data_IF_153580881129
#
_entry.id   IF_153580881129
#
_cell.length_a   1.000
_cell.length_b   1.000
_cell.length_c   1.000
_cell.angle_alpha   90.00
_cell.angle_beta   90.00
_cell.angle_gamma   90.00
#
_symmetry.space_group_name_H-M   'P 1'
#
loop_
_entity.id
_entity.type
_entity.pdbx_description
1 polymer ?
#
# COMPACT_ATOMS: atom_id res chain seq x y z
N UNK A 1 -0.72 -9.67 17.84
CA UNK A 1 -0.74 -7.71 18.19
C UNK A 1 -1.85 -7.52 18.52
N UNK A 2 -2.05 -6.55 19.81
CA UNK A 2 -3.26 -5.95 20.06
C UNK A 2 -3.43 -4.57 19.15
N UNK A 3 -4.41 -4.99 18.21
CA UNK A 3 -5.07 -3.86 17.41
C UNK A 3 -5.66 -2.51 18.35
N UNK A 4 -6.10 -2.02 17.26
CA UNK A 4 -7.17 -0.41 18.13
C UNK A 4 -8.48 -0.62 17.97
N UNK A 5 -9.31 -1.74 18.51
CA UNK A 5 -10.29 -2.32 18.09
C UNK A 5 -11.82 -1.04 18.19
N UNK A 6 -11.03 -0.42 18.85
CA UNK A 6 -11.95 0.93 19.13
C UNK A 6 -11.93 2.06 17.98
N UNK A 7 -11.03 1.92 17.09
CA UNK A 7 -10.98 3.26 16.13
C UNK A 7 -11.85 3.84 15.50
N UNK A 8 -12.69 2.87 15.26
CA UNK A 8 -14.48 3.65 14.87
C UNK A 8 -15.08 3.88 15.91
N UNK A 9 -14.86 4.13 16.84
CA UNK A 9 -15.61 5.06 17.56
C UNK A 9 -15.05 6.52 17.93
N UNK A 10 -13.80 6.86 16.93
CA UNK A 10 -13.49 8.31 17.12
C UNK A 10 -14.47 9.25 15.54
N UNK A 11 -15.09 7.99 14.61
CA UNK A 11 -15.69 8.59 13.43
C UNK A 11 -16.81 10.07 14.51
N UNK A 12 -16.77 11.41 13.66
CA UNK A 12 -17.84 11.76 14.55
C UNK A 12 -19.27 11.39 13.66
N UNK A 13 -20.27 11.60 13.93
CA UNK A 13 -21.52 12.21 13.26
C UNK A 13 -21.59 13.39 12.99
N UNK A 14 -21.74 14.27 11.46
CA UNK A 14 -21.80 15.27 10.74
C UNK A 14 -22.96 15.38 9.97
N UNK A 15 -23.32 16.99 10.28
CA UNK A 15 -24.34 17.30 9.48
C UNK A 15 -23.69 17.51 7.72
N UNK A 16 -22.47 18.03 8.11
CA UNK A 16 -21.51 18.24 7.24
C UNK A 16 -20.50 17.72 6.42
N UNK A 17 -20.27 17.77 5.38
CA UNK A 17 -19.05 17.46 4.00
C UNK A 17 -17.96 17.75 5.19
N UNK A 18 -16.71 17.10 5.36
CA UNK A 18 -15.21 17.15 6.07
C UNK A 18 -14.64 18.51 5.00
N UNK A 19 -14.21 19.40 6.11
CA UNK A 19 -13.09 20.36 5.48
C UNK A 19 -12.16 19.57 4.00
N UNK A 20 -11.58 18.76 4.83
CA UNK A 20 -10.59 17.78 3.46
C UNK A 20 -11.24 17.90 2.45
N UNK A 21 -12.19 17.05 2.36
CA UNK A 21 -13.02 16.51 0.85
C UNK A 21 -13.65 17.79 0.32
N UNK A 22 -14.30 18.68 0.74
CA UNK A 22 -14.55 20.46 0.70
C UNK A 22 -13.39 20.58 0.01
N UNK A 23 -12.52 20.89 0.36
CA UNK A 23 -11.41 21.14 -0.21
C UNK A 23 -10.94 21.01 -1.67
N UNK A 24 -11.11 19.70 -1.42
CA UNK A 24 -10.34 18.55 -2.95
C UNK A 24 -11.52 19.20 -3.75
N UNK A 25 -12.76 18.76 -3.40
CA UNK A 25 -13.81 19.23 -4.28
C UNK A 25 -14.04 20.99 -4.72
N UNK A 26 -13.76 21.63 -4.42
CA UNK A 26 -13.08 22.96 -4.43
C UNK A 26 -12.57 23.34 -5.06
N UNK A 27 -11.00 22.74 -4.97
CA UNK A 27 -10.35 22.51 -6.24
C UNK A 27 -10.05 22.17 -7.28
N UNK A 28 -10.92 21.05 -7.57
CA UNK A 28 -11.29 20.29 -8.83
C UNK A 28 -10.53 19.21 -8.94
N UNK A 29 -10.05 18.70 -7.99
CA UNK A 29 -9.03 17.65 -8.39
C UNK A 29 -9.47 16.40 -8.12
N UNK A 30 -10.59 15.84 -7.57
CA UNK A 30 -11.01 15.27 -7.39
C UNK A 30 -12.05 14.71 -8.93
N UNK A 31 -11.73 13.34 -9.42
CA UNK A 31 -11.92 13.33 -10.96
C UNK A 31 -12.56 11.61 -10.85
N UNK A 32 -13.48 11.13 -11.76
CA UNK A 32 -13.68 9.91 -11.95
C UNK A 32 -14.77 8.99 -10.85
N UNK A 33 -14.32 8.01 -10.70
CA UNK A 33 -15.29 7.02 -9.88
C UNK A 33 -14.44 7.27 -8.36
N UNK A 34 -15.08 7.81 -7.46
CA UNK A 34 -14.21 8.01 -6.22
C UNK A 34 -14.49 6.78 -4.78
N UNK A 35 -13.56 6.67 -4.04
CA UNK A 35 -13.74 5.79 -2.65
C UNK A 35 -13.36 6.80 -2.01
N UNK A 36 -14.51 6.82 -0.93
CA UNK A 36 -14.42 7.53 0.43
C UNK A 36 -13.92 6.20 1.62
N UNK A 37 -12.16 6.06 1.27
CA UNK A 37 -12.00 4.84 2.49
C UNK A 37 -11.43 5.22 3.55
N UNK A 38 -12.56 4.74 4.99
CA UNK A 38 -12.73 5.07 6.28
C UNK A 38 -13.42 5.80 6.55
N UNK A 39 -14.64 5.65 5.65
CA UNK A 39 -15.50 6.92 5.37
C UNK A 39 -16.69 7.07 6.91
N UNK A 40 -16.25 6.36 7.92
CA UNK A 40 -17.08 6.51 9.13
C UNK A 40 -18.88 6.37 8.80
N UNK A 41 -19.44 7.22 8.74
CA UNK A 41 -21.07 7.49 8.41
C UNK A 41 -21.47 8.20 7.25
N UNK A 42 -20.20 7.97 6.59
CA UNK A 42 -20.42 8.63 5.27
C UNK A 42 -21.05 9.55 4.17
N UNK A 43 -21.21 10.64 5.79
CA UNK A 43 -21.32 12.03 4.56
C UNK A 43 -20.31 12.64 3.68
N UNK A 44 -19.12 12.42 3.46
CA UNK A 44 -18.09 13.33 2.55
C UNK A 44 -18.80 12.27 0.94
N UNK A 45 -19.01 11.08 1.01
CA UNK A 45 -19.23 10.18 -0.11
C UNK A 45 -21.09 11.06 -0.72
N UNK A 46 -21.74 10.86 0.60
CA UNK A 46 -22.93 11.69 0.42
C UNK A 46 -23.29 13.05 -0.59
N UNK A 47 -22.00 13.57 0.25
CA UNK A 47 -21.72 15.15 -1.05
C UNK A 47 -20.89 14.87 -2.03
N UNK A 48 -20.57 13.98 -2.68
CA UNK A 48 -19.98 13.70 -3.81
C UNK A 48 -21.17 13.34 -4.56
N UNK A 49 -21.84 12.71 -3.93
CA UNK A 49 -22.52 11.92 -5.05
C UNK A 49 -23.64 12.96 -5.36
N UNK A 50 -24.09 13.86 -4.40
CA UNK A 50 -24.96 15.15 -4.28
C UNK A 50 -24.56 16.10 -5.43
N UNK A 51 -22.89 15.93 -5.81
CA UNK A 51 -22.55 17.19 -6.94
C UNK A 51 -22.62 16.42 -8.15
N UNK A 52 -22.85 14.70 -8.37
CA UNK A 52 -22.67 14.15 -9.75
C UNK A 52 -21.89 13.45 -9.63
N UNK A 53 -20.69 13.09 -8.62
CA UNK A 53 -19.85 12.18 -8.42
C UNK A 53 -20.41 10.65 -8.95
N UNK A 54 -19.55 9.70 -8.64
CA UNK A 54 -19.85 8.26 -8.37
C UNK A 54 -18.56 7.65 -6.88
N UNK A 55 -19.11 8.15 -5.81
CA UNK A 55 -18.22 7.71 -4.81
C UNK A 55 -18.96 6.67 -4.00
N UNK A 56 -18.27 5.46 -3.80
CA UNK A 56 -18.50 4.53 -2.79
C UNK A 56 -17.93 4.65 -1.38
N UNK A 57 -18.64 4.22 -0.76
CA UNK A 57 -18.21 4.03 0.76
C UNK A 57 -17.31 2.78 0.76
N UNK A 58 -16.43 2.80 1.86
CA UNK A 58 -15.81 1.70 2.92
C UNK A 58 -15.49 1.73 3.83
N UNK A 59 -15.69 1.54 4.95
CA UNK A 59 -15.37 1.70 6.54
C UNK A 59 -15.26 0.03 7.01
N UNK A 60 -14.75 -0.54 7.81
CA UNK A 60 -14.74 -1.51 8.48
C UNK A 60 -15.56 -2.02 8.69
N UNK A 61 -16.16 -1.08 9.54
CA UNK A 61 -17.41 -0.74 10.95
C UNK A 61 -18.48 -0.57 10.07
N UNK A 62 -18.50 0.38 9.53
CA UNK A 62 -20.20 1.00 9.28
C UNK A 62 -19.96 0.63 7.70
N UNK A 63 -19.61 0.34 6.59
CA UNK A 63 -19.68 0.10 5.17
C UNK A 63 -18.54 -1.24 5.02
N UNK A 64 -18.93 -2.20 5.57
CA UNK A 64 -17.80 -3.65 5.32
C UNK A 64 -17.58 -4.14 3.65
N UNK A 65 -17.98 -3.99 3.25
CA UNK A 65 -18.34 -4.33 1.89
C UNK A 65 -17.20 -4.03 0.94
N UNK A 66 -16.25 -4.45 1.02
CA UNK A 66 -14.86 -4.41 0.96
C UNK A 66 -15.06 -4.37 -0.94
N UNK A 67 -14.75 -3.01 -1.62
CA UNK A 67 -14.87 -2.61 -2.91
C UNK A 67 -13.91 -4.38 -4.20
N UNK A 68 -14.36 -4.59 -4.87
CA UNK A 68 -14.00 -5.27 -6.01
C UNK A 68 -13.75 -4.83 -7.31
N UNK A 69 -13.62 -3.24 -7.35
CA UNK A 69 -12.78 -2.35 -8.46
C UNK A 69 -11.59 -1.32 -8.06
N UNK A 70 -11.34 -0.84 -9.02
CA UNK A 70 -10.73 0.30 -8.64
C UNK A 70 -10.69 1.65 -9.01
N UNK A 71 -10.08 2.43 -8.64
CA UNK A 71 -11.21 3.58 -8.50
C UNK A 71 -9.78 4.71 -9.28
N UNK A 72 -11.00 5.81 -9.56
CA UNK A 72 -9.74 7.20 -10.28
C UNK A 72 -9.15 8.12 -8.80
N UNK A 73 -10.50 7.98 -7.81
CA UNK A 73 -9.79 8.96 -6.75
C UNK A 73 -10.22 8.28 -6.08
N UNK A 74 -9.46 8.23 -4.59
CA UNK A 74 -9.41 7.37 -2.90
C UNK A 74 -9.13 8.59 -1.88
N UNK A 75 -10.19 8.74 -1.65
CA UNK A 75 -10.04 10.00 -0.34
C UNK A 75 -9.92 8.78 1.33
N UNK A 76 -8.64 9.38 1.80
CA UNK A 76 -8.56 8.89 3.19
C UNK A 76 -8.51 9.83 4.24
N UNK A 77 -9.75 10.46 4.78
CA UNK A 77 -9.69 11.23 5.83
C UNK A 77 -9.63 11.31 6.73
N UNK A 78 -8.74 11.46 8.00
CA UNK A 78 -8.57 11.34 9.04
C UNK A 78 -7.94 9.88 9.91
N UNK A 79 -8.00 9.16 9.04
CA UNK A 79 -8.00 7.45 9.19
C UNK A 79 -7.10 7.46 10.50
N UNK A 80 -5.96 7.41 9.53
CA UNK A 80 -4.74 7.30 9.76
C UNK A 80 -4.08 7.81 11.17
N UNK A 81 -4.61 9.04 11.65
CA UNK A 81 -4.41 9.56 13.09
C UNK A 81 -4.72 8.64 14.15
N UNK A 82 -6.03 7.68 13.63
CA UNK A 82 -6.50 6.94 14.80
C UNK A 82 -5.91 5.42 14.80
N UNK A 83 -4.93 4.97 13.89
CA UNK A 83 -4.47 3.90 13.93
C UNK A 83 -3.09 3.24 14.34
N UNK A 84 -2.68 2.12 14.76
CA UNK A 84 -1.09 2.04 15.08
C UNK A 84 -0.51 1.74 13.59
N UNK A 85 0.75 1.59 13.54
CA UNK A 85 2.09 2.08 12.88
C UNK A 85 1.57 0.75 11.57
N UNK A 86 1.23 -0.78 12.25
CA UNK A 86 0.87 -1.45 11.43
C UNK A 86 -0.39 -1.34 10.41
N UNK A 87 -1.34 -1.14 11.37
CA UNK A 87 -2.84 -0.65 10.40
C UNK A 87 -2.54 0.81 9.73
N UNK A 88 -1.70 1.42 10.10
CA UNK A 88 -1.67 2.26 8.86
C UNK A 88 -0.75 1.97 7.76
N UNK A 89 0.23 1.06 7.83
CA UNK A 89 0.88 0.54 6.72
C UNK A 89 -0.15 -0.27 5.76
N UNK A 90 -1.06 -1.26 6.29
CA UNK A 90 -2.08 -1.96 5.78
C UNK A 90 -2.96 -0.66 5.12
N UNK A 91 -3.03 0.09 5.85
CA UNK A 91 -4.48 1.39 4.80
C UNK A 91 -3.62 1.88 3.34
N UNK A 92 -2.03 2.02 3.67
CA UNK A 92 -1.65 2.40 2.41
C UNK A 92 -1.27 1.24 1.60
N UNK A 93 -1.31 0.09 1.57
CA UNK A 93 -0.97 -0.97 0.49
C UNK A 93 -2.58 -1.38 0.08
N UNK A 94 -3.60 -1.54 0.95
CA UNK A 94 -5.12 -1.30 0.12
C UNK A 94 -5.23 -0.28 -0.32
N UNK A 95 -5.08 1.12 -0.28
CA UNK A 95 -5.28 2.06 -1.06
C UNK A 95 -4.66 1.98 -2.38
N UNK A 96 -3.20 1.65 -2.20
CA UNK A 96 -2.46 1.36 -3.43
C UNK A 96 -2.82 0.31 -4.22
N UNK A 97 -3.52 -0.83 -3.88
CA UNK A 97 -4.30 -1.83 -4.83
C UNK A 97 -5.56 -2.02 -5.28
N UNK A 98 -6.06 -0.90 -4.48
CA UNK A 98 -7.45 -0.22 -4.83
C UNK A 98 -7.39 1.25 -6.00
N UNK A 99 -6.43 1.71 -6.42
CA UNK A 99 -6.09 3.12 -7.01
C UNK A 99 -5.86 2.84 -8.36
N UNK A 100 -6.70 2.79 -9.60
CA UNK A 100 -6.11 3.22 -10.87
C UNK A 100 -4.84 3.14 -11.10
N UNK A 101 -4.12 2.64 -12.13
CA UNK A 101 -2.59 3.49 -12.83
C UNK A 101 -2.51 4.44 -12.61
N UNK A 102 -3.53 5.26 -13.38
CA UNK A 102 -3.22 6.88 -13.45
C UNK A 102 -3.94 7.53 -12.16
N UNK A 103 -4.59 6.73 -11.20
CA UNK A 103 -5.39 7.64 -10.19
C UNK A 103 -4.80 8.05 -9.03
N UNK A 104 -5.80 8.93 -8.39
CA UNK A 104 -4.66 9.57 -7.13
C UNK A 104 -5.17 9.15 -5.99
N UNK A 105 -4.75 9.27 -5.06
CA UNK A 105 -5.34 9.13 -3.34
C UNK A 105 -5.53 10.04 -2.53
N UNK A 106 -5.76 10.72 -1.65
CA UNK A 106 -5.94 12.17 -0.43
C UNK A 106 -5.84 11.55 0.75
N UNK A 107 -4.84 11.83 1.17
CA UNK A 107 -4.24 11.33 2.64
C UNK A 107 -4.54 12.45 3.34
N UNK A 108 -5.79 12.87 4.19
CA UNK A 108 -6.00 13.96 4.89
C UNK A 108 -5.45 13.73 6.79
N UNK A 109 -4.48 13.90 7.12
CA UNK A 109 -4.42 13.82 8.60
C UNK A 109 -4.42 15.44 9.38
N UNK A 110 -4.61 15.08 10.70
CA UNK A 110 -4.93 16.63 11.60
C UNK A 110 -3.42 16.67 12.12
N UNK A 111 -2.89 18.08 12.43
CA UNK A 111 -2.07 18.71 12.73
C UNK A 111 -2.27 19.60 14.49
N UNK A 112 -2.96 19.32 14.80
CA UNK A 112 -3.60 20.34 15.68
C UNK A 112 -3.72 19.05 17.28
N UNK A 113 -3.19 17.68 16.95
CA UNK A 113 -3.37 16.84 18.02
C UNK A 113 -1.94 17.62 19.22
N UNK A 114 -2.83 17.59 20.38
CA UNK A 114 -1.98 17.94 21.35
C UNK A 114 -1.34 16.94 22.21
N UNK A 115 -1.60 15.54 22.20
CA UNK A 115 -1.71 14.46 22.48
C UNK A 115 -1.87 12.87 22.27
N UNK A 116 -0.60 12.37 21.89
CA UNK A 116 -0.64 11.20 21.57
C UNK A 116 -0.60 9.58 22.48
N UNK A 117 -0.99 8.85 21.82
CA UNK A 117 -1.08 7.67 22.04
C UNK A 117 -2.69 6.73 22.91
N UNK A 118 -2.31 5.80 23.65
CA UNK A 118 -3.59 5.48 24.11
C UNK A 118 -4.34 6.82 24.99
N UNK A 119 -5.52 7.16 25.00
CA UNK A 119 -6.33 7.39 26.22
C UNK A 119 -8.11 7.11 25.76
N UNK A 120 -8.69 7.60 27.12
CA UNK A 120 -9.74 7.08 27.16
C UNK A 120 -10.52 7.87 26.69
N UNK A 121 -11.89 8.04 25.55
CA UNK A 121 -12.59 7.93 24.74
C UNK A 121 -13.26 8.84 25.66
N UNK A 122 -14.00 10.29 25.53
CA UNK A 122 -14.42 10.95 26.23
C UNK A 122 -16.37 10.51 26.66
N UNK A 123 -16.82 10.18 25.45
CA UNK A 123 -17.68 9.51 25.71
C UNK A 123 -18.51 8.36 25.83
N UNK A 124 -17.49 7.32 24.73
CA UNK A 124 -17.19 5.91 25.07
C UNK A 124 -17.03 5.58 26.19
N UNK A 125 -16.13 5.89 26.60
CA UNK A 125 -15.51 5.48 28.26
C UNK A 125 -14.45 4.47 28.31
N UNK A 126 -13.61 3.78 26.84
CA UNK A 126 -13.20 2.78 26.57
C UNK A 126 -11.82 4.00 25.43
N UNK A 127 -10.48 2.66 25.56
CA UNK A 127 -8.93 3.24 25.34
C UNK A 127 -9.71 3.51 23.57
N UNK A 128 -9.01 4.54 22.93
CA UNK A 128 -8.71 5.25 21.73
C UNK A 128 -7.40 5.40 21.54
N UNK A 129 -6.89 5.13 20.28
CA UNK A 129 -5.39 5.33 19.70
C UNK A 129 -5.33 7.06 19.43
N UNK A 130 -4.37 7.39 19.42
CA UNK A 130 -4.17 8.78 18.57
C UNK A 130 -2.54 9.26 17.84
N UNK A 131 -2.92 9.45 17.09
CA UNK A 131 -0.67 10.28 16.57
C UNK A 131 -0.78 10.78 15.87
N UNK A 132 -0.23 11.94 15.68
CA UNK A 132 0.69 12.64 14.52
C UNK A 132 1.12 11.40 13.32
N UNK A 133 0.89 11.76 12.09
CA UNK A 133 1.00 11.02 10.97
C UNK A 133 1.66 12.00 9.85
N UNK A 134 3.24 11.45 9.62
CA UNK A 134 3.93 12.36 8.75
C UNK A 134 4.32 11.63 7.36
N UNK A 135 3.44 11.06 6.32
CA UNK A 135 3.63 10.76 4.93
C UNK A 135 5.14 11.45 4.30
N UNK A 136 5.71 10.22 3.33
CA UNK A 136 6.49 10.67 2.51
C UNK A 136 6.44 11.31 1.07
N UNK A 137 4.91 11.31 1.19
CA UNK A 137 4.42 11.78 0.00
C UNK A 137 4.04 13.42 -0.23
N UNK A 138 3.94 13.74 -1.52
CA UNK A 138 4.11 15.21 -1.46
C UNK A 138 2.69 16.24 -0.69
N UNK A 139 3.12 16.82 -0.26
CA UNK A 139 2.18 17.93 0.94
C UNK A 139 1.12 18.53 -0.28
N UNK A 140 0.31 18.40 -0.65
CA UNK A 140 -0.73 18.85 -1.30
C UNK A 140 -1.24 20.21 -1.02
N UNK A 141 -1.94 20.29 0.37
CA UNK A 141 -2.15 21.39 1.05
C UNK A 141 -1.94 21.41 2.77
N UNK A 142 -1.61 22.60 3.54
CA UNK A 142 -1.43 22.36 4.53
C UNK A 142 -1.51 23.34 5.33
N UNK A 143 -2.52 23.79 6.80
CA UNK A 143 -2.78 24.43 7.40
C UNK A 143 -2.72 23.69 9.14
N UNK A 144 -2.91 24.88 9.67
CA UNK A 144 -2.31 24.50 11.30
C UNK A 144 -3.35 23.32 11.74
N UNK A 145 -4.67 22.85 11.54
CA UNK A 145 -5.62 21.85 11.71
C UNK A 145 -5.55 20.48 11.15
N UNK A 146 -5.04 20.82 9.52
CA UNK A 146 -4.90 19.92 8.68
C UNK A 146 -3.82 19.74 7.75
N UNK A 147 -3.14 18.25 7.31
CA UNK A 147 -2.38 18.95 5.52
C UNK A 147 -2.85 17.31 5.16
N UNK A 148 -3.21 17.64 3.80
CA UNK A 148 -3.57 16.76 3.04
C UNK A 148 -2.10 16.52 1.64
N UNK A 149 -1.82 14.99 2.23
CA UNK A 149 -0.85 14.36 0.78
C UNK A 149 -1.69 13.96 -0.21
N UNK A 150 -0.89 13.94 -1.30
CA UNK A 150 -0.87 13.41 -2.56
C UNK A 150 -0.81 12.62 -3.21
N UNK A 151 -1.15 11.43 -3.24
CA UNK A 151 0.09 10.12 -3.78
C UNK A 151 -0.58 9.56 -4.75
N UNK A 152 0.25 8.85 -5.40
CA UNK A 152 0.24 8.43 -7.06
C UNK A 152 1.10 7.49 -6.88
N UNK A 153 0.74 6.21 -7.40
CA UNK A 153 1.65 5.35 -8.17
C UNK A 153 2.97 4.94 -8.24
N UNK A 154 4.12 4.95 -7.69
CA UNK A 154 5.02 4.72 -7.89
C UNK A 154 6.15 5.17 -9.01
N UNK A 155 5.35 3.78 -10.03
CA UNK A 155 5.34 3.59 -11.24
C UNK A 155 5.04 4.84 -12.29
N UNK A 156 3.85 5.91 -11.74
CA UNK A 156 3.44 6.72 -11.95
C UNK A 156 4.20 8.05 -11.91
N UNK A 157 5.51 8.38 -11.63
CA UNK A 157 5.75 9.48 -10.90
C UNK A 157 7.37 9.23 -11.80
N UNK A 158 7.71 10.56 -12.44
CA UNK A 158 8.98 10.44 -13.00
C UNK A 158 9.89 11.07 -11.88
N UNK A 159 10.97 9.92 -11.45
CA UNK A 159 11.66 10.32 -10.58
C UNK A 159 13.11 11.17 -10.86
N UNK A 160 13.54 10.94 -11.80
CA UNK A 160 14.53 12.06 -12.92
C UNK A 160 15.76 10.97 -12.34
N UNK A 161 15.36 9.53 -12.17
CA UNK A 161 16.47 8.71 -12.12
C UNK A 161 16.54 7.51 -13.35
N UNK A 162 17.56 7.23 -14.04
CA UNK A 162 18.47 6.45 -14.73
C UNK A 162 17.77 4.74 -14.32
N UNK A 163 17.88 4.47 -13.08
CA UNK A 163 17.69 3.00 -12.68
C UNK A 163 16.53 2.56 -13.08
N UNK A 164 16.16 1.25 -13.41
CA UNK A 164 14.96 0.87 -14.59
C UNK A 164 13.94 0.15 -12.67
N UNK A 165 14.33 0.58 -11.56
CA UNK A 165 14.06 0.32 -10.44
C UNK A 165 14.25 1.44 -9.25
N UNK A 166 14.79 2.80 -9.38
CA UNK A 166 14.72 3.81 -9.27
C UNK A 166 13.20 4.42 -9.83
N UNK A 167 13.35 4.33 -11.37
CA UNK A 167 11.97 4.76 -12.16
C UNK A 167 11.65 4.01 -12.95
N UNK A 168 10.75 2.83 -12.54
CA UNK A 168 9.89 2.28 -13.11
C UNK A 168 8.94 2.84 -14.28
N UNK A 169 8.96 1.73 -15.36
CA UNK A 169 8.07 2.24 -16.45
C UNK A 169 6.70 2.34 -15.55
N UNK A 170 6.17 3.01 -16.40
CA UNK A 170 4.36 3.54 -16.54
C UNK A 170 3.64 2.46 -16.41
N UNK A 171 4.18 1.48 -17.49
CA UNK A 171 3.75 0.26 -18.19
C UNK A 171 3.89 -0.78 -17.29
N UNK A 172 4.60 -0.92 -15.73
CA UNK A 172 4.96 -1.93 -14.83
C UNK A 172 3.59 -2.01 -14.24
N UNK A 173 3.14 -3.56 -14.15
CA UNK A 173 2.11 -3.53 -13.35
C UNK A 173 2.02 -3.42 -12.21
N UNK A 174 2.26 -2.90 -11.10
CA UNK A 174 2.08 -2.55 -9.84
C UNK A 174 1.46 -3.49 -9.22
N UNK A 175 1.42 -4.26 -8.51
CA UNK A 175 0.97 -4.90 -7.58
C UNK A 175 0.21 -4.23 -5.74
N UNK A 176 1.29 -3.84 -5.01
CA UNK A 176 1.19 -3.42 -3.90
C UNK A 176 2.26 -2.58 -3.39
N UNK A 177 1.68 -1.38 -2.73
CA UNK A 177 3.15 -0.33 -2.56
C UNK A 177 2.93 0.04 -1.07
N UNK A 178 4.21 0.39 -0.76
CA UNK A 178 4.83 0.86 0.74
C UNK A 178 4.86 2.02 0.49
N UNK A 179 5.23 2.94 1.91
CA UNK A 179 6.24 4.38 1.48
C UNK A 179 7.77 4.02 1.17
N UNK A 180 8.44 3.02 1.21
CA UNK A 180 9.09 2.59 0.73
C UNK A 180 10.10 1.61 0.56
N UNK A 181 8.75 0.94 0.01
CA UNK A 181 8.67 -0.40 -1.00
C UNK A 181 7.86 -0.68 -1.86
N UNK A 182 7.48 -1.25 -3.35
CA UNK A 182 6.99 -1.61 -3.95
C UNK A 182 7.31 -3.02 -4.73
N UNK A 183 6.08 -3.29 -5.00
CA UNK A 183 5.95 -4.82 -5.78
C UNK A 183 5.20 -4.27 -7.09
N UNK A 184 5.96 -5.26 -8.01
CA UNK A 184 5.46 -5.19 -9.56
C UNK A 184 5.45 -6.89 -9.86
N UNK A 185 4.63 -7.24 -10.82
CA UNK A 185 5.37 -8.21 -11.50
C UNK A 185 6.40 -8.48 -12.48
N UNK A 186 7.02 -9.43 -12.68
CA UNK A 186 8.49 -9.44 -13.15
C UNK A 186 7.57 -9.07 -15.32
N UNK A 187 8.77 -8.95 -15.67
CA UNK A 187 9.18 -8.09 -16.72
C UNK A 187 8.68 -9.72 -18.05
N UNK A 188 10.15 -10.34 -17.11
CA UNK A 188 9.99 -11.99 -17.37
C UNK A 188 10.15 -13.23 -16.97
N UNK A 189 8.88 -13.13 -16.61
CA UNK A 189 8.24 -14.35 -15.33
C UNK A 189 8.83 -15.93 -15.92
N UNK A 190 9.29 -16.43 -14.70
CA UNK A 190 9.70 -18.10 -15.07
C UNK A 190 8.42 -18.64 -14.39
N UNK A 191 7.55 -18.57 -14.17
CA UNK A 191 6.15 -19.23 -13.68
C UNK A 191 4.97 -17.70 -13.97
N UNK A 192 3.96 -18.24 -13.99
CA UNK A 192 3.26 -17.90 -14.03
C UNK A 192 2.27 -16.78 -12.84
N UNK A 193 2.82 -15.33 -12.54
CA UNK A 193 2.29 -14.16 -11.25
C UNK A 193 3.93 -14.01 -10.79
N UNK A 194 4.68 -14.65 -11.30
CA UNK A 194 6.57 -13.69 -10.40
C UNK A 194 6.30 -12.38 -10.47
N UNK A 195 6.80 -12.25 -9.23
CA UNK A 195 6.34 -11.15 -8.82
C UNK A 195 7.97 -10.62 -8.12
N UNK A 196 8.35 -9.60 -8.28
CA UNK A 196 9.35 -8.77 -7.22
C UNK A 196 8.88 -7.65 -6.42
N UNK A 197 9.67 -7.96 -5.19
CA UNK A 197 9.58 -7.19 -3.84
C UNK A 197 10.75 -6.18 -4.23
N UNK A 198 10.73 -4.68 -4.07
CA UNK A 198 11.52 -3.08 -4.39
C UNK A 198 12.07 -2.75 -3.79
N UNK A 199 12.84 -2.14 -3.07
CA UNK A 199 13.10 -0.80 -2.53
C UNK A 199 13.07 0.36 -3.00
N UNK A 200 12.63 1.70 -2.96
CA UNK A 200 12.43 2.62 -3.52
C UNK A 200 13.60 3.38 -3.51
N UNK A 201 14.55 3.23 -2.29
CA UNK A 201 16.04 3.82 -2.45
C UNK A 201 16.80 2.79 -2.94
N UNK A 202 17.83 2.69 -4.31
CA UNK A 202 18.83 2.81 -4.40
C UNK A 202 19.76 1.63 -3.55
N UNK A 203 19.57 0.36 -3.24
CA UNK A 203 20.70 -0.80 -2.80
C UNK A 203 21.00 -1.43 -3.58
N UNK A 204 22.45 -1.61 -3.37
CA UNK A 204 22.98 -2.68 -4.45
C UNK A 204 22.40 -3.88 -3.72
N UNK A 205 22.91 -4.47 -2.78
CA UNK A 205 22.32 -5.62 -1.62
C UNK A 205 21.31 -5.93 -0.61
N UNK A 206 21.29 -6.82 -0.47
CA UNK A 206 19.75 -6.93 0.63
C UNK A 206 21.08 -6.33 1.71
N UNK A 207 21.81 -6.51 2.32
CA UNK A 207 22.93 -6.14 3.22
C UNK A 207 22.89 -4.63 3.35
N UNK A 208 22.46 -4.10 2.31
CA UNK A 208 22.84 -2.43 2.66
C UNK A 208 21.22 -1.67 2.95
N UNK A 209 20.48 -3.00 3.05
CA UNK A 209 18.94 -2.13 3.51
C UNK A 209 19.47 -1.50 4.59
N UNK A 210 18.54 -0.80 5.10
CA UNK A 210 18.08 -0.45 6.24
C UNK A 210 16.99 -1.54 7.15
N UNK A 211 17.10 -1.29 8.38
CA UNK A 211 16.35 -2.57 9.04
C UNK A 211 14.97 -1.97 8.91
N UNK A 212 14.62 -0.95 8.67
CA UNK A 212 13.12 -0.42 8.24
C UNK A 212 12.63 -1.02 6.55
N UNK A 213 13.66 -0.86 6.31
CA UNK A 213 13.55 -1.36 3.85
C UNK A 213 13.70 -2.57 4.83
N UNK A 214 14.15 -3.52 5.42
CA UNK A 214 13.99 -5.50 5.22
C UNK A 214 12.50 -5.20 5.47
N UNK A 215 12.10 -5.11 7.04
CA UNK A 215 11.34 -4.96 7.50
C UNK A 215 9.83 -4.68 6.52
N UNK A 216 10.01 -3.37 6.06
CA UNK A 216 8.91 -3.20 5.27
C UNK A 216 9.27 -4.29 3.79
N UNK A 217 9.99 -4.70 3.01
CA UNK A 217 10.21 -6.00 2.74
C UNK A 217 9.63 -7.14 2.78
N UNK A 218 9.78 -7.19 4.09
CA UNK A 218 9.06 -8.51 4.76
C UNK A 218 7.48 -8.55 4.83
N UNK A 219 6.71 -7.33 5.18
CA UNK A 219 5.17 -7.32 4.94
C UNK A 219 5.12 -7.16 3.90
N UNK A 220 5.90 -6.92 2.60
CA UNK A 220 5.41 -6.77 1.22
C UNK A 220 5.50 -7.63 0.65
N UNK A 221 6.41 -8.76 0.87
CA UNK A 221 6.80 -10.39 0.37
C UNK A 221 5.52 -11.35 0.87
N UNK A 222 4.76 -10.67 2.26
CA UNK A 222 3.64 -11.59 3.20
C UNK A 222 2.42 -11.38 2.05
N UNK A 223 2.26 -10.28 1.78
CA UNK A 223 1.26 -9.30 1.25
C UNK A 223 0.92 -9.78 -0.48
N UNK A 224 2.36 -9.51 -0.65
CA UNK A 224 2.46 -10.51 -2.19
C UNK A 224 2.02 -11.68 -2.40
N UNK A 225 2.24 -12.43 -1.34
CA UNK A 225 2.29 -13.38 -1.16
C UNK A 225 0.77 -14.23 -1.51
N UNK A 226 -0.16 -13.39 -0.44
CA UNK A 226 -1.43 -13.45 -0.48
C UNK A 226 -1.96 -13.17 -1.57
N UNK A 227 -1.81 -12.13 -2.37
CA UNK A 227 -2.16 -11.61 -3.10
C UNK A 227 -2.24 -12.52 -4.53
N UNK A 228 -1.17 -13.15 -4.94
CA UNK A 228 -0.63 -14.40 -5.32
C UNK A 228 -1.67 -15.38 -5.53
N UNK A 229 -1.90 -15.68 -3.94
CA UNK A 229 -2.50 -16.79 -3.47
C UNK A 229 -3.93 -17.05 -4.46
N UNK A 230 -4.44 -15.57 -3.89
CA UNK A 230 -5.57 -15.18 -4.09
C UNK A 230 -6.25 -15.41 -6.07
N UNK A 231 -5.11 -14.79 -6.72
CA UNK A 231 -5.58 -14.82 -7.95
C UNK A 231 -5.17 -15.92 -8.46
N UNK A 232 -3.95 -16.41 -8.24
CA UNK A 232 -3.41 -17.85 -8.93
C UNK A 232 -3.61 -19.07 -8.16
N UNK A 233 -4.02 -19.55 -7.24
CA UNK A 233 -4.17 -20.39 -6.62
C UNK A 233 -2.39 -21.37 -6.88
N UNK A 234 -1.57 -20.89 -6.77
CA UNK A 234 0.04 -21.72 -6.57
C UNK A 234 -0.01 -22.65 -5.36
N UNK A 235 0.61 -24.04 -5.81
CA UNK A 235 0.67 -24.91 -5.03
C UNK A 235 1.85 -25.13 -4.22
N UNK A 236 2.76 -23.67 -4.36
CA UNK A 236 4.00 -22.90 -3.21
C UNK A 236 4.63 -22.30 -4.03
N UNK A 237 5.79 -21.66 -3.62
CA UNK A 237 6.80 -20.51 -3.86
C UNK A 237 8.12 -20.82 -3.65
N UNK A 238 8.76 -20.44 -4.17
CA UNK A 238 10.48 -20.21 -4.38
C UNK A 238 10.65 -18.26 -4.08
N UNK A 239 11.18 -18.50 -2.92
CA UNK A 239 11.43 -17.11 -2.32
C UNK A 239 12.64 -16.50 -1.81
N UNK A 240 13.55 -15.58 -2.92
CA UNK A 240 14.89 -15.16 -2.61
C UNK A 240 15.88 -14.19 -3.38
N UNK A 241 16.95 -14.06 -3.29
CA UNK A 241 17.59 -12.95 -3.94
C UNK A 241 18.58 -13.27 -4.47
N UNK A 242 19.16 -12.25 -5.61
CA UNK A 242 20.49 -12.80 -6.04
C UNK A 242 21.55 -11.39 -5.32
N UNK A 243 22.29 -11.54 -5.05
CA UNK A 243 23.60 -10.79 -4.32
C UNK A 243 25.30 -11.12 -5.32
N UNK A 244 25.08 -9.75 -5.67
CA UNK A 244 26.73 -9.99 -6.76
C UNK A 244 26.42 -10.57 -8.01
N UNK A 245 27.28 -10.37 -8.78
CA UNK A 245 27.33 -11.28 -10.24
C UNK A 245 27.47 -13.08 -9.90
N UNK A 246 28.45 -13.28 -8.65
CA UNK A 246 28.55 -14.42 -8.58
C UNK A 246 27.35 -15.65 -8.54
N UNK A 247 26.47 -14.85 -7.59
CA UNK A 247 25.15 -14.99 -7.57
C UNK A 247 23.89 -14.60 -9.02
N UNK A 248 24.03 -14.57 -9.73
CA UNK A 248 23.30 -14.11 -10.72
C UNK A 248 22.44 -12.84 -10.79
N UNK A 249 22.76 -11.49 -10.28
CA UNK A 249 22.68 -10.47 -9.91
C UNK A 249 22.90 -9.64 -11.61
N UNK A 250 21.79 -9.40 -12.43
CA UNK A 250 22.15 -8.73 -13.43
C UNK A 250 21.69 -6.97 -13.12
N UNK A 251 20.75 -6.73 -12.15
CA UNK A 251 20.64 -5.81 -12.04
C UNK A 251 21.01 -4.93 -10.30
N UNK A 252 21.86 -3.80 -10.20
CA UNK A 252 22.42 -3.77 -9.02
C UNK A 252 21.43 -2.46 -8.36
N UNK A 253 20.24 -3.43 -7.90
CA UNK A 253 19.76 -2.58 -6.96
C UNK A 253 18.92 -3.64 -6.44
N UNK A 254 18.83 -3.99 -5.35
CA UNK A 254 18.46 -5.27 -4.47
C UNK A 254 16.43 -5.47 -4.83
N UNK A 255 16.57 -6.68 -5.07
CA UNK A 255 14.79 -7.19 -5.81
C UNK A 255 14.75 -8.61 -4.86
N UNK A 256 13.50 -8.56 -4.69
CA UNK A 256 12.97 -9.89 -3.84
C UNK A 256 12.12 -10.95 -4.78
N UNK A 257 12.68 -11.76 -5.45
CA UNK A 257 11.70 -12.68 -6.56
C UNK A 257 10.37 -13.38 -5.80
N UNK A 258 9.52 -13.19 -5.69
CA UNK A 258 8.29 -14.19 -5.47
C UNK A 258 7.84 -14.93 -6.76
N UNK A 259 8.36 -16.42 -6.29
CA UNK A 259 8.08 -17.22 -7.67
C UNK A 259 6.76 -18.11 -7.43
N UNK A 260 5.28 -17.90 -7.42
CA UNK A 260 4.53 -18.97 -8.04
C UNK A 260 5.24 -20.28 -8.19
N UNK A 261 4.86 -21.02 -7.64
CA UNK A 261 5.30 -23.06 -8.15
C UNK A 261 4.01 -23.18 -8.20
N UNK A 262 3.69 -24.37 -9.07
CA UNK A 262 2.38 -25.62 -9.72
C UNK A 262 3.41 -27.06 -9.46
N UNK A 263 2.03 -27.65 -9.68
CA UNK A 263 2.13 -28.81 -9.57
C UNK A 263 2.67 -29.27 -10.92
N UNK A 264 4.01 -30.16 -11.38
CA UNK A 264 4.52 -30.52 -13.04
C UNK A 264 5.17 -29.60 -13.67
N UNK A 265 5.33 -28.09 -13.03
CA UNK A 265 6.03 -26.88 -13.39
C UNK A 265 7.66 -26.95 -14.08
N UNK A 266 8.17 -28.42 -13.29
CA UNK A 266 9.34 -29.03 -12.98
C UNK A 266 9.61 -30.30 -12.96
N UNK A 267 10.19 -31.37 -13.87
CA UNK A 267 10.08 -32.87 -13.53
C UNK A 267 10.57 -33.19 -12.20
N UNK A 268 11.57 -32.65 -11.16
CA UNK A 268 12.07 -33.12 -10.13
C UNK A 268 12.11 -31.91 -9.16
N UNK A 269 11.30 -30.85 -8.49
CA UNK A 269 11.59 -30.00 -7.69
C UNK A 269 11.93 -29.63 -6.08
N UNK A 270 12.66 -31.05 -6.12
CA UNK A 270 13.15 -31.68 -5.00
C UNK A 270 14.85 -30.52 -4.58
N UNK A 271 14.93 -29.95 -3.59
CA UNK A 271 15.59 -29.36 -3.43
C UNK A 271 15.60 -28.17 -3.47
N UNK A 272 14.90 -27.74 -4.50
CA UNK A 272 14.24 -26.28 -4.34
C UNK A 272 15.27 -25.66 -4.78
N UNK A 273 15.41 -24.30 -4.16
CA UNK A 273 16.51 -23.11 -4.05
C UNK A 273 17.83 -23.79 -4.23
N UNK A 274 18.61 -24.88 -3.57
CA UNK A 274 19.38 -25.78 -4.30
C UNK A 274 20.07 -25.78 -5.38
N UNK A 275 19.20 -25.78 -6.57
CA UNK A 275 19.32 -26.08 -7.75
C UNK A 275 19.71 -24.35 -8.30
N UNK A 276 20.30 -23.73 -7.92
CA UNK A 276 21.03 -22.75 -8.43
C UNK A 276 22.19 -23.27 -8.41
N UNK A 277 22.70 -24.40 -7.87
CA UNK A 277 24.11 -24.54 -8.27
C UNK A 277 23.39 -25.98 -9.30
N UNK A 278 23.94 -26.23 -10.27
CA UNK A 278 23.46 -27.31 -11.35
C UNK A 278 23.78 -28.94 -10.41
N UNK A 279 22.93 -29.57 -10.21
CA UNK A 279 23.24 -31.06 -10.01
C UNK A 279 23.55 -31.20 -8.63
N UNK A 280 22.86 -30.23 -8.01
CA UNK A 280 23.51 -29.79 -6.00
C UNK A 280 21.77 -30.13 -5.59
N UNK A 281 20.47 -30.10 -6.56
CA UNK A 281 19.23 -29.69 -5.93
C UNK A 281 19.04 -31.28 -5.21
N UNK A 282 19.84 -32.93 -5.39
CA UNK A 282 19.04 -33.69 -4.47
C UNK A 282 20.43 -33.83 -3.44
N UNK A 283 19.56 -34.87 -2.30
CA UNK A 283 20.45 -35.16 -1.49
C UNK A 283 19.63 -36.57 -0.31
#
# INVERSE_FOLDING_TARGET
MKGNPNSHLTAKERDKVSYPTRKLYNMGVIKGDVLDFGSGFGKDAEFLNSKGFSCTNYDPHYFPDYPDKKFDTILCQYVLNVLLPEEQAEVLMLISELLKPTGKAYFSVRRDLKRFGYRTHYVHKVPTYQCNVKLPYKSFFKNDFCEIYEYRHFTQVDNGKEGIFENPSPDAELISELATVYSIYDKFPVSKGHALVIPKRKTANYFEMTDKEKTACQIMVERVKDILTKKFNPDGFNIGFNINEAAGQTVFHTHIHIIPRYKGDVENPRGGIRNVIPGMGDY
#
